data_IF_479101188018
#
_entry.id   IF_479101188018
#
_cell.length_a   1.000
_cell.length_b   1.000
_cell.length_c   1.000
_cell.angle_alpha   90.00
_cell.angle_beta   90.00
_cell.angle_gamma   90.00
#
_symmetry.space_group_name_H-M   'P 1'
#
loop_
_entity.id
_entity.type
_entity.pdbx_description
1 polymer ?
#
# COMPACT_ATOMS: atom_id res chain seq x y z
N UNK A 1 -10.97 -6.07 19.18
CA UNK A 1 -9.99 -4.44 19.43
C UNK A 1 -9.21 -4.63 20.24
N UNK A 2 -8.41 -4.51 20.89
CA UNK A 2 -7.39 -3.92 21.62
C UNK A 2 -7.36 -2.37 22.42
N UNK A 3 -7.42 -1.76 23.09
CA UNK A 3 -7.76 -0.45 23.64
C UNK A 3 -8.67 0.20 23.07
N UNK A 4 -8.26 1.52 22.76
CA UNK A 4 -9.48 2.59 22.15
C UNK A 4 -9.68 2.16 20.83
N UNK A 5 -10.45 1.65 20.17
CA UNK A 5 -10.78 1.55 19.07
C UNK A 5 -12.05 1.97 18.37
N UNK A 6 -11.96 2.96 17.42
CA UNK A 6 -13.57 2.90 17.15
C UNK A 6 -13.88 2.78 15.77
N UNK A 7 -15.60 2.91 15.35
CA UNK A 7 -15.67 2.55 14.31
C UNK A 7 -16.87 3.63 13.65
N UNK A 8 -16.47 4.35 12.58
CA UNK A 8 -17.74 5.44 12.16
C UNK A 8 -18.45 4.76 10.85
N UNK A 9 -19.79 4.73 11.46
CA UNK A 9 -20.79 4.29 10.33
C UNK A 9 -22.00 5.18 10.51
N UNK A 10 -22.43 5.37 9.14
CA UNK A 10 -23.42 6.50 8.82
C UNK A 10 -23.27 7.96 9.43
N UNK A 11 -21.93 8.36 9.33
CA UNK A 11 -21.37 9.86 10.47
C UNK A 11 -21.10 9.53 11.61
N UNK A 12 -21.66 8.34 12.10
CA UNK A 12 -21.34 8.57 14.19
C UNK A 12 -20.40 7.84 14.17
N UNK A 13 -19.28 8.35 15.18
CA UNK A 13 -18.36 7.41 16.06
C UNK A 13 -18.67 6.62 16.78
N UNK A 14 -18.21 5.56 17.17
CA UNK A 14 -18.67 4.68 18.06
C UNK A 14 -17.64 3.72 18.72
N UNK A 15 -17.35 3.05 19.68
CA UNK A 15 -16.46 2.46 20.12
C UNK A 15 -16.72 1.04 19.59
N UNK A 16 -15.04 0.63 19.06
CA UNK A 16 -15.74 -0.80 18.52
C UNK A 16 -15.51 -1.87 19.48
N UNK A 17 -16.98 -3.23 19.27
CA UNK A 17 -16.99 -4.20 20.10
C UNK A 17 -16.34 -5.52 19.18
N UNK A 18 -16.14 -6.24 19.97
CA UNK A 18 -14.93 -7.13 19.21
C UNK A 18 -16.82 -8.17 18.55
N UNK A 19 -16.37 -9.03 17.80
CA UNK A 19 -16.96 -9.08 16.25
C UNK A 19 -17.77 -8.70 16.01
N UNK A 20 -17.82 -7.31 16.00
CA UNK A 20 -18.74 -6.40 15.24
C UNK A 20 -18.31 -6.36 13.83
N UNK A 21 -19.20 -6.69 12.83
CA UNK A 21 -19.28 -6.21 11.55
C UNK A 21 -19.10 -5.25 11.35
N UNK A 22 -18.06 -4.95 9.82
CA UNK A 22 -17.65 -3.63 9.88
C UNK A 22 -18.17 -4.09 8.12
N UNK A 23 -18.81 -3.04 7.07
CA UNK A 23 -18.92 -3.06 5.81
C UNK A 23 -18.13 -1.60 5.05
N UNK A 24 -18.52 -1.67 3.84
CA UNK A 24 -18.34 -0.51 2.86
C UNK A 24 -18.56 0.76 3.41
N UNK A 25 -17.66 1.33 3.60
CA UNK A 25 -18.46 3.05 3.51
C UNK A 25 -17.92 3.40 5.11
N UNK A 26 -17.65 1.99 5.86
CA UNK A 26 -17.38 1.99 7.68
C UNK A 26 -15.67 2.96 7.62
N UNK A 27 -15.47 3.62 8.59
CA UNK A 27 -14.03 4.09 8.88
C UNK A 27 -13.65 3.45 10.45
N UNK A 28 -12.42 2.94 10.74
CA UNK A 28 -11.91 2.86 11.66
C UNK A 28 -10.58 3.25 12.11
N UNK A 29 -10.69 3.99 13.37
CA UNK A 29 -9.67 4.60 14.02
C UNK A 29 -9.47 4.23 15.32
N UNK A 30 -7.68 3.47 15.52
CA UNK A 30 -7.06 3.36 16.34
C UNK A 30 -6.55 4.67 17.30
N UNK A 31 -6.16 4.13 18.71
CA UNK A 31 -5.88 5.50 19.51
C UNK A 31 -4.11 5.17 19.94
N UNK A 32 -3.31 5.63 20.73
CA UNK A 32 -2.18 5.29 20.83
C UNK A 32 -2.44 3.97 21.65
N UNK A 33 -1.48 3.01 21.79
CA UNK A 33 -1.63 1.72 21.95
C UNK A 33 -2.81 0.79 21.63
N UNK A 34 -3.71 0.97 21.01
CA UNK A 34 -4.80 0.28 20.34
C UNK A 34 -4.32 -0.29 19.19
N UNK A 35 -4.93 -1.55 19.08
CA UNK A 35 -4.54 -2.53 17.68
C UNK A 35 -6.23 -3.02 17.30
N UNK A 36 -6.42 -3.47 16.78
CA UNK A 36 -7.70 -3.73 16.15
C UNK A 36 -7.25 -5.15 14.79
N UNK A 37 -7.93 -6.58 14.93
CA UNK A 37 -7.92 -6.95 13.58
C UNK A 37 -9.61 -7.23 12.90
N UNK A 38 -9.22 -7.39 11.42
CA UNK A 38 -10.86 -7.47 10.79
C UNK A 38 -10.36 -8.72 10.42
N UNK A 39 -11.32 -9.43 10.20
CA UNK A 39 -11.36 -10.87 9.52
C UNK A 39 -12.01 -10.61 8.39
N UNK A 40 -11.82 -10.78 7.06
CA UNK A 40 -12.04 -10.86 5.93
C UNK A 40 -12.97 -11.67 5.00
N UNK A 41 -14.26 -11.47 5.10
CA UNK A 41 -15.22 -12.31 4.51
C UNK A 41 -14.51 -13.28 3.33
N UNK A 42 -14.37 -14.39 3.43
CA UNK A 42 -13.42 -15.46 2.50
C UNK A 42 -12.02 -15.59 2.87
N UNK A 43 -11.54 -15.04 4.22
CA UNK A 43 -10.44 -15.75 4.63
C UNK A 43 -9.50 -14.58 3.99
N UNK A 44 -8.41 -14.01 5.35
CA UNK A 44 -7.17 -13.38 5.46
C UNK A 44 -7.56 -12.27 6.32
N UNK A 45 -6.60 -11.39 6.79
CA UNK A 45 -6.63 -10.46 8.19
C UNK A 45 -5.87 -9.51 7.29
N UNK A 46 -7.00 -8.19 8.23
CA UNK A 46 -6.35 -6.89 8.22
C UNK A 46 -6.51 -6.81 9.75
N UNK A 47 -5.10 -6.17 9.68
CA UNK A 47 -4.71 -6.02 11.56
C UNK A 47 -3.91 -4.42 11.42
N UNK A 48 -4.94 -3.12 12.28
CA UNK A 48 -4.38 -1.83 12.31
C UNK A 48 -3.96 -1.45 13.80
N UNK A 49 -2.57 -0.85 13.37
CA UNK A 49 -1.81 -0.64 14.72
C UNK A 49 -2.13 0.72 14.86
N UNK A 50 -1.47 1.31 15.95
CA UNK A 50 -2.11 2.53 16.82
C UNK A 50 -1.86 3.64 16.43
N UNK A 51 -2.72 4.50 16.15
CA UNK A 51 -2.92 5.77 15.94
C UNK A 51 -3.12 5.85 14.15
N UNK A 52 -3.91 4.72 14.18
CA UNK A 52 -4.22 4.68 12.35
C UNK A 52 -5.79 5.32 11.97
N UNK A 53 -5.55 5.36 10.90
CA UNK A 53 -7.03 5.35 10.38
C UNK A 53 -7.35 4.92 9.41
N UNK A 54 -8.40 3.79 8.87
CA UNK A 54 -8.62 3.27 7.66
C UNK A 54 -9.92 3.27 7.19
N UNK A 55 -10.64 3.58 6.27
CA UNK A 55 -11.49 3.91 5.62
C UNK A 55 -11.92 2.23 4.76
N UNK A 56 -13.05 1.65 4.62
CA UNK A 56 -13.19 0.32 3.77
C UNK A 56 -13.75 1.11 2.78
N UNK A 57 -13.37 1.11 1.42
CA UNK A 57 -14.13 1.26 0.25
C UNK A 57 -14.74 0.06 -0.55
N UNK A 58 -14.08 -0.78 -0.43
CA UNK A 58 -14.71 -2.09 -1.31
C UNK A 58 -15.00 -3.23 -0.14
N UNK A 59 -16.08 -4.01 -0.12
CA UNK A 59 -15.55 -5.43 0.58
C UNK A 59 -16.78 -6.60 -0.12
N UNK A 60 -16.33 -6.85 -1.35
CA UNK A 60 -17.27 -7.61 -1.98
C UNK A 60 -16.63 -8.92 -1.75
N UNK A 61 -17.17 -9.91 -1.45
CA UNK A 61 -17.00 -11.74 -1.50
C UNK A 61 -18.37 -12.23 -2.71
N UNK A 62 -17.81 -12.58 -3.70
CA UNK A 62 -18.41 -12.89 -4.55
C UNK A 62 -17.60 -14.57 -4.62
N UNK A 63 -18.46 -15.74 -5.40
CA UNK A 63 -18.02 -17.10 -4.72
C UNK A 63 -16.23 -17.29 -5.26
N UNK A 64 -16.29 -16.46 -6.52
CA UNK A 64 -14.38 -16.92 -6.99
C UNK A 64 -14.30 -16.15 -6.80
N UNK A 65 -14.28 -14.60 -6.41
CA UNK A 65 -14.04 -12.95 -6.49
C UNK A 65 -14.04 -12.42 -5.22
N UNK A 66 -12.57 -12.70 -4.61
CA UNK A 66 -13.31 -11.74 -2.68
C UNK A 66 -11.99 -10.51 -3.71
N UNK A 67 -12.93 -9.49 -3.19
CA UNK A 67 -12.07 -7.90 -3.40
C UNK A 67 -12.16 -7.33 -2.03
N UNK A 68 -11.29 -6.53 -1.82
CA UNK A 68 -11.19 -6.01 -0.64
C UNK A 68 -10.50 -4.32 -0.76
N UNK A 69 -11.15 -3.54 -1.07
CA UNK A 69 -10.20 -1.85 -0.68
C UNK A 69 -9.96 -1.04 0.26
N UNK A 70 -8.81 -0.55 0.76
CA UNK A 70 -9.13 0.03 1.81
C UNK A 70 -8.24 1.45 1.50
N UNK A 71 -8.60 2.78 2.45
CA UNK A 71 -7.82 3.81 2.01
C UNK A 71 -7.42 3.90 3.58
N UNK A 72 -6.08 3.69 3.76
CA UNK A 72 -4.74 4.09 4.89
C UNK A 72 -4.85 5.27 5.08
N UNK A 73 -5.85 6.52 5.95
CA UNK A 73 -5.06 7.96 5.39
C UNK A 73 -4.24 7.76 6.20
N UNK A 74 -3.65 6.91 7.80
CA UNK A 74 -2.31 7.29 8.37
C UNK A 74 -1.91 5.86 9.24
N UNK A 75 -0.71 5.95 9.52
CA UNK A 75 -0.45 5.10 10.67
C UNK A 75 -0.25 3.37 9.82
N UNK A 76 -0.46 2.41 10.63
CA UNK A 76 -0.29 0.87 10.00
C UNK A 76 -1.13 -0.09 10.25
N UNK A 77 -0.87 -0.56 8.95
CA UNK A 77 -1.75 -1.94 8.42
C UNK A 77 -0.72 -2.89 8.52
N UNK A 78 -1.42 -4.04 9.01
CA UNK A 78 -0.47 -6.00 8.35
C UNK A 78 -1.88 -6.32 8.12
N UNK A 79 -1.19 -6.50 6.27
CA UNK A 79 -2.31 -7.76 5.98
C UNK A 79 -2.10 -9.14 5.39
N UNK A 80 -2.50 -9.78 6.01
CA UNK A 80 -2.29 -11.47 5.79
C UNK A 80 -3.33 -12.20 4.51
N UNK A 81 -3.07 -11.89 3.92
CA UNK A 81 -4.33 -12.38 2.62
C UNK A 81 -3.58 -13.52 1.66
N UNK A 82 -3.03 -14.78 2.58
CA UNK A 82 -2.91 -16.01 1.83
C UNK A 82 -4.31 -16.11 0.63
N UNK A 83 -4.48 -17.03 -0.75
CA UNK A 83 -5.09 -17.25 -1.28
C UNK A 83 -4.99 -18.56 -1.11
N UNK A 84 -6.27 -19.55 -0.97
CA UNK A 84 -5.97 -20.90 -0.65
C UNK A 84 -6.11 -20.88 -2.59
N UNK A 85 -5.41 -22.36 -2.70
CA UNK A 85 -5.53 -23.22 -4.58
C UNK A 85 -6.89 -22.83 -5.13
N UNK A 86 -6.91 -21.94 -6.23
CA UNK A 86 -7.95 -21.59 -7.04
C UNK A 86 -8.77 -20.17 -6.90
N UNK A 87 -8.49 -19.56 -5.70
CA UNK A 87 -9.23 -18.53 -5.24
C UNK A 87 -8.33 -16.83 -5.74
N UNK A 88 -9.24 -16.54 -6.24
CA UNK A 88 -8.48 -14.84 -6.41
C UNK A 88 -8.88 -13.68 -5.52
N UNK A 89 -8.06 -13.53 -4.81
CA UNK A 89 -8.26 -12.06 -3.74
C UNK A 89 -7.48 -11.33 -4.28
N UNK A 90 -8.20 -10.35 -4.50
CA UNK A 90 -7.71 -8.99 -5.04
C UNK A 90 -8.04 -7.97 -3.41
N UNK A 91 -6.67 -7.60 -2.84
CA UNK A 91 -6.62 -6.98 -1.84
C UNK A 91 -5.74 -5.48 -2.34
N UNK A 92 -6.59 -4.67 -2.14
CA UNK A 92 -5.44 -3.11 -2.55
C UNK A 92 -5.86 -2.36 -1.28
N UNK A 93 -4.75 -1.59 -0.68
CA UNK A 93 -4.67 -0.61 0.22
C UNK A 93 -3.56 0.34 -0.47
N UNK A 94 -4.73 1.74 -0.43
CA UNK A 94 -4.09 3.07 -0.95
C UNK A 94 -3.81 3.73 0.62
N UNK A 95 -2.53 4.45 0.02
CA UNK A 95 -2.13 5.46 1.31
C UNK A 95 -2.10 7.12 0.76
N UNK A 96 -1.88 7.72 1.10
CA UNK A 96 -1.38 9.13 0.63
C UNK A 96 -0.80 9.23 -0.64
N UNK A 97 0.48 9.08 -0.71
CA UNK A 97 1.67 8.58 -1.60
C UNK A 97 1.29 7.51 -2.62
N UNK A 98 0.88 6.14 -2.32
CA UNK A 98 0.84 5.00 -2.87
C UNK A 98 -0.44 4.10 -2.75
N UNK A 99 -0.43 3.08 -3.56
CA UNK A 99 -1.47 2.37 -4.05
C UNK A 99 -0.51 0.70 -3.78
N UNK A 100 -0.95 -0.01 -2.98
CA UNK A 100 -0.15 -1.39 -3.01
C UNK A 100 -0.98 -2.55 -3.63
N UNK A 101 -1.22 -2.98 -4.61
CA UNK A 101 -2.10 -4.18 -4.67
C UNK A 101 -1.35 -5.43 -4.84
N UNK A 102 -2.21 -6.82 -4.10
CA UNK A 102 -1.69 -8.01 -4.19
C UNK A 102 -2.76 -9.19 -4.75
N UNK A 103 -2.44 -10.24 -4.33
CA UNK A 103 -2.92 -11.33 -4.75
C UNK A 103 -1.88 -12.67 -3.99
N UNK A 104 -2.47 -12.55 -2.71
CA UNK A 104 -1.93 -13.94 -1.87
C UNK A 104 -0.93 -13.82 -0.59
N UNK A 105 -1.05 -12.26 -0.62
CA UNK A 105 0.89 -11.59 0.23
C UNK A 105 0.67 -11.89 1.35
N UNK A 106 1.73 -11.45 2.63
CA UNK A 106 1.99 -10.88 3.42
C UNK A 106 2.81 -9.44 3.62
N UNK A 107 1.81 -8.31 3.78
CA UNK A 107 2.78 -7.41 3.66
C UNK A 107 2.20 -6.40 5.01
N UNK A 108 3.20 -5.22 5.05
CA UNK A 108 3.04 -3.98 6.14
C UNK A 108 3.13 -2.42 5.31
N UNK A 109 1.86 -1.89 5.44
CA UNK A 109 1.72 -0.95 4.79
C UNK A 109 1.54 0.53 5.75
N UNK A 110 2.42 1.49 5.61
CA UNK A 110 2.31 2.53 6.45
C UNK A 110 2.07 3.89 5.69
N UNK A 111 1.17 4.66 6.23
CA UNK A 111 0.68 5.84 5.68
C UNK A 111 1.42 7.39 6.41
N UNK A 112 2.27 8.15 6.24
CA UNK A 112 2.91 9.09 6.74
C UNK A 112 2.04 10.79 6.09
N UNK A 113 2.37 11.55 5.81
CA UNK A 113 1.19 12.69 5.73
C UNK A 113 2.57 12.94 4.45
N UNK A 114 3.79 12.97 4.22
CA UNK A 114 4.61 12.86 2.68
C UNK A 114 5.40 11.60 2.05
N UNK A 115 4.89 10.93 3.28
CA UNK A 115 5.64 9.44 2.62
C UNK A 115 5.14 8.26 2.90
N UNK A 116 4.56 7.52 2.48
CA UNK A 116 4.39 6.20 2.63
C UNK A 116 5.41 4.53 2.38
N UNK A 117 4.92 3.59 3.33
CA UNK A 117 6.01 2.70 2.89
C UNK A 117 5.22 1.29 2.68
N UNK A 118 5.98 0.37 1.98
CA UNK A 118 5.23 -0.79 1.82
C UNK A 118 6.30 -1.95 1.89
N UNK A 119 6.18 -2.96 2.95
CA UNK A 119 7.37 -3.66 3.22
C UNK A 119 6.38 -5.37 2.79
N UNK A 120 7.51 -6.26 2.10
CA UNK A 120 6.69 -7.53 2.13
C UNK A 120 7.17 -8.64 2.38
N UNK A 121 6.83 -9.53 3.20
CA UNK A 121 7.24 -10.63 4.21
C UNK A 121 6.68 -11.59 3.72
N UNK A 122 5.86 -12.02 2.58
CA UNK A 122 5.54 -12.98 1.89
C UNK A 122 4.59 -12.64 0.71
N UNK A 123 5.26 -13.42 -0.55
CA UNK A 123 4.84 -13.28 -1.91
C UNK A 123 5.49 -11.95 -2.35
N UNK A 124 4.45 -11.48 -3.35
CA UNK A 124 4.89 -10.01 -3.91
C UNK A 124 3.66 -9.42 -3.98
N UNK A 125 3.75 -7.82 -4.00
CA UNK A 125 3.28 -7.23 -3.91
C UNK A 125 3.19 -5.60 -5.14
N UNK A 126 2.44 -5.48 -6.36
CA UNK A 126 2.57 -4.65 -7.02
C UNK A 126 1.72 -2.96 -6.05
N UNK A 127 2.72 -1.99 -6.72
CA UNK A 127 3.26 -0.93 -6.15
C UNK A 127 3.16 0.16 -6.85
N UNK A 128 2.07 0.83 -6.75
CA UNK A 128 1.80 2.23 -7.95
C UNK A 128 1.87 3.43 -7.50
N UNK A 129 1.80 4.84 -7.51
CA UNK A 129 1.44 6.12 -7.24
C UNK A 129 -0.40 6.54 -6.82
N UNK A 130 -0.38 6.94 -6.35
CA UNK A 130 -1.76 7.62 -5.96
C UNK A 130 -2.52 8.25 -7.79
N UNK A 131 -3.35 7.66 -8.41
CA UNK A 131 -4.18 8.36 -9.83
C UNK A 131 -3.84 9.93 -9.66
N UNK A 132 -4.30 10.41 -8.50
CA UNK A 132 -4.51 11.78 -8.76
C UNK A 132 -2.69 12.64 -8.37
N UNK A 133 -2.14 11.94 -8.17
CA UNK A 133 -0.41 12.32 -8.39
C UNK A 133 -0.13 12.43 -10.07
N UNK A 134 -0.76 11.20 -10.38
CA UNK A 134 -0.34 10.39 -12.09
C UNK A 134 -1.04 11.81 -13.19
N UNK A 135 -1.94 12.29 -12.70
CA UNK A 135 -3.39 12.87 -13.45
C UNK A 135 -2.31 14.46 -13.44
N UNK A 136 -1.97 14.96 -12.17
CA UNK A 136 -0.85 16.50 -11.80
C UNK A 136 0.11 16.22 -12.60
N UNK A 137 1.19 15.04 -12.55
CA UNK A 137 2.09 15.04 -13.56
C UNK A 137 2.28 15.12 -14.90
N UNK A 138 1.24 14.37 -15.14
CA UNK A 138 0.73 14.23 -16.83
C UNK A 138 0.30 15.78 -17.26
N UNK A 139 -0.58 16.80 -16.38
CA UNK A 139 -1.36 18.10 -16.89
C UNK A 139 0.23 18.87 -16.75
N UNK A 140 1.50 18.60 -15.97
CA UNK A 140 2.44 19.05 -15.84
C UNK A 140 3.59 18.94 -16.92
N UNK A 141 3.81 17.77 -17.67
CA UNK A 141 4.33 17.43 -18.26
C UNK A 141 4.07 18.06 -19.88
N UNK A 142 2.63 17.91 -20.26
CA UNK A 142 2.08 18.66 -21.07
C UNK A 142 1.94 20.45 -21.39
N UNK A 143 2.47 20.84 -20.43
CA UNK A 143 2.43 22.45 -20.25
C UNK A 143 3.97 22.38 -20.34
N UNK A 144 5.00 21.26 -20.12
CA UNK A 144 6.50 21.94 -20.46
C UNK A 144 6.81 21.44 -21.55
N UNK A 145 5.88 20.67 -22.21
CA UNK A 145 6.37 19.96 -23.67
C UNK A 145 7.16 21.52 -24.43
N UNK A 146 8.02 21.41 -25.17
CA UNK A 146 8.09 22.50 -26.02
C UNK A 146 7.35 22.61 -26.96
N UNK A 147 6.44 23.48 -27.46
CA UNK A 147 5.38 23.81 -28.71
C UNK A 147 6.29 24.56 -29.77
N UNK A 148 6.36 24.30 -30.54
CA UNK A 148 7.28 24.30 -32.22
C UNK A 148 6.00 25.45 -32.28
N UNK A 149 6.56 26.20 -33.43
CA UNK A 149 5.58 27.42 -34.47
C UNK A 149 4.65 26.78 -34.84
N UNK A 150 3.99 25.62 -35.14
CA UNK A 150 3.52 25.09 -35.49
C UNK A 150 2.89 23.86 -34.95
N UNK A 151 2.72 24.22 -33.41
CA UNK A 151 1.56 23.49 -32.70
C UNK A 151 2.17 21.49 -32.51
N UNK A 152 3.52 21.14 -33.42
CA UNK A 152 3.69 19.84 -33.31
C UNK A 152 5.09 19.81 -31.95
N UNK A 153 4.70 18.33 -31.14
CA UNK A 153 6.36 18.19 -30.48
C UNK A 153 7.42 18.00 -31.72
N UNK A 154 8.20 18.70 -31.26
CA UNK A 154 9.59 17.99 -31.71
C UNK A 154 10.77 17.79 -31.21
N UNK A 155 10.02 15.90 -31.26
CA UNK A 155 10.90 15.33 -31.37
C UNK A 155 12.66 14.96 -31.95
N UNK A 156 13.09 15.46 -31.74
CA UNK A 156 14.46 14.83 -32.67
C UNK A 156 15.29 13.40 -31.78
N UNK A 157 15.21 12.62 -31.86
CA UNK A 157 15.48 11.60 -31.96
C UNK A 157 17.12 11.38 -32.04
N UNK A 158 17.75 11.74 -30.99
CA UNK A 158 19.56 11.42 -31.10
C UNK A 158 19.79 10.36 -31.35
N UNK A 159 20.90 9.43 -31.98
CA UNK A 159 21.15 8.55 -32.64
C UNK A 159 21.51 7.54 -31.04
N UNK A 160 21.01 6.89 -31.53
CA UNK A 160 21.21 5.67 -30.23
C UNK A 160 22.40 5.41 -30.02
N UNK A 161 22.61 5.62 -28.77
CA UNK A 161 23.86 5.36 -28.09
C UNK A 161 23.82 3.87 -27.64
N UNK A 162 24.58 2.93 -27.97
CA UNK A 162 24.53 1.23 -27.25
C UNK A 162 24.78 1.64 -25.71
N UNK A 163 23.67 1.27 -24.67
CA UNK A 163 24.02 1.27 -23.26
C UNK A 163 24.77 0.22 -23.01
N UNK A 164 26.09 0.24 -23.06
CA UNK A 164 26.84 -0.86 -22.04
C UNK A 164 25.58 -1.11 -20.66
N UNK A 165 25.89 -1.95 -20.48
CA UNK A 165 25.53 -2.62 -19.22
C UNK A 165 25.67 -1.75 -17.83
N UNK A 166 24.78 -1.69 -17.08
CA UNK A 166 25.02 -0.94 -16.25
C UNK A 166 25.99 -1.00 -15.08
N UNK A 167 26.99 -0.65 -14.93
CA UNK A 167 28.28 -1.30 -13.72
C UNK A 167 27.10 -0.71 -12.46
N UNK A 168 26.91 -1.79 -11.43
CA UNK A 168 26.65 -1.47 -10.39
C UNK A 168 26.98 -0.48 -9.47
N UNK A 169 25.96 0.60 -9.39
CA UNK A 169 25.74 1.65 -9.11
C UNK A 169 25.27 1.78 -7.50
N UNK A 170 26.09 1.78 -6.64
CA UNK A 170 25.30 1.47 -5.15
C UNK A 170 25.37 2.83 -4.46
N UNK A 171 23.96 3.19 -4.07
CA UNK A 171 23.27 4.47 -3.45
C UNK A 171 21.98 4.34 -4.30
N UNK A 172 21.14 5.17 -3.35
CA UNK A 172 19.77 5.60 -3.35
C UNK A 172 19.20 5.82 -4.75
N UNK A 173 18.54 5.60 -5.68
CA UNK A 173 18.44 6.28 -7.33
C UNK A 173 17.10 7.06 -6.97
N UNK A 174 16.42 8.02 -6.83
CA UNK A 174 15.55 8.85 -6.90
C UNK A 174 14.41 8.84 -8.21
N UNK A 175 13.81 7.55 -8.43
CA UNK A 175 13.05 7.27 -9.82
C UNK A 175 11.81 7.44 -9.79
N UNK A 176 10.90 8.50 -10.74
CA UNK A 176 9.62 8.75 -9.97
C UNK A 176 9.04 7.16 -10.86
N UNK A 177 7.73 7.21 -9.83
CA UNK A 177 7.33 5.90 -10.09
C UNK A 177 5.86 5.86 -11.21
N UNK A 178 6.69 5.89 -12.44
CA UNK A 178 4.99 5.62 -13.57
C UNK A 178 4.76 4.71 -13.66
N UNK A 179 4.98 3.37 -13.26
CA UNK A 179 4.28 2.04 -13.71
C UNK A 179 4.03 1.39 -12.28
N UNK A 180 3.53 -0.18 -12.34
CA UNK A 180 3.62 -0.64 -11.28
C UNK A 180 5.00 -1.30 -11.24
N UNK A 181 5.25 -1.12 -10.09
CA UNK A 181 6.67 -1.85 -9.55
C UNK A 181 6.48 -2.91 -8.47
N UNK A 182 6.65 -3.77 -8.88
CA UNK A 182 6.85 -5.46 -8.29
C UNK A 182 7.63 -5.18 -7.12
N UNK A 183 7.07 -6.06 -5.94
CA UNK A 183 8.00 -5.57 -5.06
C UNK A 183 8.10 -7.46 -4.37
N UNK A 184 9.18 -8.18 -4.09
CA UNK A 184 9.23 -9.78 -3.89
C UNK A 184 9.46 -9.50 -2.29
N UNK A 185 9.26 -10.55 -1.79
CA UNK A 185 9.64 -10.83 -0.57
C UNK A 185 10.70 -10.32 0.35
N UNK A 186 11.07 -9.44 1.40
CA UNK A 186 12.01 -9.00 2.29
C UNK A 186 12.42 -7.73 1.08
N UNK A 187 11.58 -7.19 0.22
CA UNK A 187 11.66 -5.59 -0.15
C UNK A 187 11.02 -4.89 0.63
N UNK A 188 11.32 -3.36 0.51
CA UNK A 188 10.84 -2.34 0.55
C UNK A 188 10.43 -1.55 -0.10
N UNK A 189 9.46 -0.65 -0.32
CA UNK A 189 9.37 0.56 -1.23
C UNK A 189 8.82 1.76 -0.16
N UNK A 190 9.75 3.10 -0.45
CA UNK A 190 9.19 3.95 0.25
C UNK A 190 8.42 5.00 -0.93
N UNK A 191 7.58 6.00 -0.94
CA UNK A 191 6.80 6.78 -1.76
C UNK A 191 6.49 8.30 -1.41
N UNK A 192 6.98 9.08 -2.13
CA UNK A 192 6.94 10.16 -1.65
C UNK A 192 5.50 10.77 -2.07
N UNK A 193 5.26 11.79 -1.56
CA UNK A 193 4.54 12.92 -2.22
C UNK A 193 4.56 13.65 -3.54
N UNK A 194 5.74 13.73 -3.80
CA UNK A 194 6.52 14.33 -5.23
C UNK A 194 6.13 12.97 -5.94
N UNK A 195 6.59 11.94 -5.70
CA UNK A 195 6.24 10.93 -6.52
C UNK A 195 7.09 9.69 -6.78
N UNK A 196 8.60 10.75 -5.90
CA UNK A 196 9.44 9.79 -6.10
C UNK A 196 9.19 8.92 -5.14
N UNK A 197 10.10 7.59 -5.55
CA UNK A 197 10.28 6.23 -4.62
C UNK A 197 11.86 5.83 -4.72
N UNK A 198 11.74 5.06 -3.47
CA UNK A 198 13.14 4.41 -2.61
C UNK A 198 12.64 3.11 -2.41
N UNK A 199 13.31 1.88 -3.08
CA UNK A 199 13.33 0.67 -3.23
C UNK A 199 14.57 -0.04 -2.53
N UNK A 200 14.40 -1.03 -1.87
CA UNK A 200 15.66 -1.83 -1.17
C UNK A 200 15.13 -2.98 -0.42
N UNK A 201 15.94 -3.67 0.32
CA UNK A 201 16.25 -4.90 1.37
C UNK A 201 15.67 -4.08 2.51
N UNK A 202 15.01 -4.41 3.26
CA UNK A 202 14.41 -4.20 4.55
C UNK A 202 15.00 -5.20 5.39
N UNK A 203 15.90 -4.48 6.48
CA UNK A 203 16.25 -5.54 7.39
C UNK A 203 15.39 -6.34 8.05
N UNK A 204 15.00 -7.35 7.86
CA UNK A 204 14.44 -7.97 8.34
C UNK A 204 14.40 -8.17 10.05
N UNK A 205 15.45 -8.58 10.79
CA UNK A 205 16.04 -8.64 12.52
C UNK A 205 15.56 -7.35 13.35
N UNK A 206 15.86 -6.55 12.54
CA UNK A 206 15.73 -4.59 13.30
C UNK A 206 14.00 -4.51 13.26
N UNK A 207 13.23 -4.87 11.93
CA UNK A 207 12.13 -4.52 11.71
C UNK A 207 11.23 -5.61 12.54
N UNK A 208 12.10 -6.76 12.81
CA UNK A 208 11.26 -7.64 13.71
C UNK A 208 11.02 -7.29 15.60
N UNK A 209 11.67 -6.13 15.98
CA UNK A 209 11.75 -5.83 16.83
C UNK A 209 10.70 -4.63 17.16
N UNK A 210 10.04 -4.62 16.04
CA UNK A 210 8.90 -3.23 16.22
C UNK A 210 7.40 -4.37 16.53
N UNK A 211 7.36 -3.71 18.24
CA UNK A 211 5.80 -4.80 18.66
C UNK A 211 4.68 -4.85 17.86
N UNK A 212 4.50 -4.11 16.66
CA UNK A 212 3.63 -4.35 15.95
C UNK A 212 3.57 -5.07 14.86
N UNK A 213 5.19 -5.43 14.21
CA UNK A 213 5.66 -6.69 13.71
C UNK A 213 5.57 -7.86 14.67
N UNK A 214 6.13 -7.54 16.04
CA UNK A 214 6.20 -8.82 16.19
C UNK A 214 4.39 -9.44 16.61
N UNK A 215 3.82 -8.56 17.47
CA UNK A 215 2.10 -9.53 17.62
C UNK A 215 1.66 -9.37 15.87
N UNK A 216 1.96 -9.32 15.04
CA UNK A 216 1.54 -9.78 13.63
C UNK A 216 2.13 -10.91 13.32
N UNK A 217 3.21 -11.26 13.52
CA UNK A 217 4.02 -12.64 13.27
C UNK A 217 3.62 -13.52 14.00
N UNK A 218 3.40 -13.44 15.29
CA UNK A 218 2.85 -14.36 16.36
C UNK A 218 1.44 -15.21 15.83
N UNK A 219 0.58 -14.24 15.49
CA UNK A 219 -0.75 -14.23 15.17
C UNK A 219 -0.69 -14.89 13.86
N UNK A 220 -0.07 -14.58 12.75
CA UNK A 220 -0.05 -15.43 11.73
C UNK A 220 0.87 -16.46 12.20
N UNK A 221 1.31 -16.73 12.88
CA UNK A 221 2.13 -18.57 13.41
C UNK A 221 1.36 -19.60 13.89
N UNK A 222 0.17 -18.85 14.40
CA UNK A 222 -1.18 -19.41 14.91
C UNK A 222 -1.89 -20.03 14.05
N UNK A 223 -1.92 -19.63 12.76
CA UNK A 223 -3.11 -19.52 11.95
C UNK A 223 -2.26 -20.21 10.75
#
# INVERSE_FOLDING_TARGET
PLGKVQVQANGNWSRAKPNQPVFEGNHIRTQAKSRCEITLAGGGKVRIGENAELELNEADVKPMMKNFNANLKKGNVWVSAKAAFGEKKNVTVRTPTAVAAIRGTVFKAKAGEDESSVQVYDGNVDVNQVEKFLEERRKRRKDLSPKGKDGKPKFKLGPVKEITAPTQVSGPYEITLEEWVSLAKGMQINVRADGKYHMFEFDQEKDGKDDFVKWNKELDSEN
#
